data_IF_933804893911
#
_entry.id   IF_933804893911
#
_cell.length_a   1.000
_cell.length_b   1.000
_cell.length_c   1.000
_cell.angle_alpha   90.00
_cell.angle_beta   90.00
_cell.angle_gamma   90.00
#
_symmetry.space_group_name_H-M   'P 1'
#
loop_
_entity.id
_entity.type
_entity.pdbx_description
1 polymer ?
#
# COMPACT_ATOMS: atom_id res chain seq x y z
N UNK A 1 -1.59 10.47 -4.90
CA UNK A 1 -0.90 9.78 -4.18
C UNK A 1 0.00 10.74 -2.75
N UNK A 2 0.20 10.80 -1.99
CA UNK A 2 0.48 12.13 -1.07
C UNK A 2 1.35 10.97 -0.11
N UNK A 3 2.54 11.36 0.50
CA UNK A 3 3.50 11.00 1.44
C UNK A 3 3.42 11.91 1.90
N UNK A 4 3.44 11.86 3.84
CA UNK A 4 2.86 12.48 4.83
C UNK A 4 4.13 12.12 5.64
N UNK A 5 5.77 12.83 6.01
CA UNK A 5 6.70 12.51 6.18
C UNK A 5 6.48 12.66 8.00
N UNK A 6 6.04 12.98 8.68
CA UNK A 6 6.00 13.38 10.24
C UNK A 6 5.53 11.82 10.36
N UNK A 7 4.32 11.96 10.00
CA UNK A 7 3.34 10.52 10.17
C UNK A 7 4.42 9.18 9.94
N UNK A 8 5.01 9.20 8.93
CA UNK A 8 5.48 7.92 7.70
C UNK A 8 4.14 7.77 7.74
N UNK A 9 2.93 8.37 6.62
CA UNK A 9 1.76 7.77 6.18
C UNK A 9 2.04 7.82 4.78
N UNK A 10 1.34 7.10 3.99
CA UNK A 10 1.35 7.03 2.48
C UNK A 10 -0.15 6.82 2.27
N UNK A 11 -0.66 8.07 1.41
CA UNK A 11 -2.23 7.40 1.45
C UNK A 11 -2.24 7.40 -0.58
N UNK A 12 -3.07 6.42 -1.10
CA UNK A 12 -3.42 6.56 -2.35
C UNK A 12 -5.41 6.78 -2.25
N UNK A 13 -5.30 8.01 -3.30
CA UNK A 13 -6.14 8.42 -3.30
C UNK A 13 -7.02 7.99 -4.45
N UNK A 14 -7.86 7.29 -4.53
CA UNK A 14 -8.87 6.97 -5.61
C UNK A 14 -10.54 7.75 -5.92
N UNK A 15 -10.54 8.78 -5.38
CA UNK A 15 -11.72 9.29 -5.73
C UNK A 15 -11.60 10.45 -4.16
N UNK A 16 -12.78 11.77 -4.49
CA UNK A 16 -12.54 12.80 -3.47
C UNK A 16 -13.99 12.58 -2.86
N UNK A 17 -14.67 11.69 -2.87
CA UNK A 17 -16.01 11.42 -1.60
C UNK A 17 -15.94 11.34 -0.32
N UNK A 18 -16.76 11.57 -0.05
CA UNK A 18 -16.88 11.44 1.55
C UNK A 18 -16.08 9.90 1.98
N UNK A 19 -15.61 9.65 2.84
CA UNK A 19 -15.47 8.46 3.87
C UNK A 19 -16.40 8.41 4.92
N UNK A 20 -17.00 7.25 4.59
CA UNK A 20 -18.49 6.56 5.67
C UNK A 20 -17.88 5.80 6.28
N UNK A 21 -16.81 4.26 6.25
CA UNK A 21 -16.24 3.66 6.82
C UNK A 21 -14.69 3.05 6.47
N UNK A 22 -14.22 3.01 7.11
CA UNK A 22 -12.28 1.59 7.03
C UNK A 22 -12.10 0.94 7.25
N UNK A 23 -11.40 -0.20 7.16
CA UNK A 23 -11.64 -1.44 6.93
C UNK A 23 -9.69 -1.69 7.22
N UNK A 24 -9.54 -2.13 8.37
CA UNK A 24 -7.86 -2.89 7.64
C UNK A 24 -7.77 -3.84 7.21
N UNK A 25 -7.01 -3.99 5.87
CA UNK A 25 -6.92 -5.10 4.91
C UNK A 25 -5.68 -6.38 5.30
N UNK A 26 -4.75 -5.20 5.72
CA UNK A 26 -3.38 -6.06 6.68
C UNK A 26 -3.13 -5.31 7.70
N UNK A 27 -1.76 -5.81 8.13
CA UNK A 27 -1.75 -4.84 9.12
C UNK A 27 -0.38 -3.40 8.87
N UNK A 28 -1.58 -2.41 9.38
CA UNK A 28 -0.80 -1.22 8.91
C UNK A 28 -1.46 -0.53 7.64
N UNK A 29 -2.52 -1.57 6.91
CA UNK A 29 -3.08 -0.59 5.42
C UNK A 29 -4.19 -0.71 5.86
N UNK A 30 -5.15 0.09 5.89
CA UNK A 30 -6.34 0.28 5.44
C UNK A 30 -6.99 0.85 4.08
N UNK A 31 -8.22 0.33 3.72
CA UNK A 31 -8.91 0.61 2.91
C UNK A 31 -10.41 1.22 3.48
N UNK A 32 -9.98 2.66 3.00
CA UNK A 32 -11.53 3.94 3.01
C UNK A 32 -12.73 3.29 2.08
N UNK A 33 -13.98 3.75 2.55
CA UNK A 33 -14.99 3.56 1.33
C UNK A 33 -15.96 4.54 1.54
N UNK A 34 -16.67 4.76 0.61
CA UNK A 34 -17.59 5.60 0.69
C UNK A 34 -18.89 5.60 0.86
N UNK A 35 -20.56 5.64 1.30
CA UNK A 35 -21.65 5.05 1.60
C UNK A 35 -21.97 4.16 1.07
N UNK A 36 -21.74 3.97 -0.74
CA UNK A 36 -22.06 2.86 -1.47
C UNK A 36 -20.99 2.00 -1.13
N UNK A 37 -20.10 1.75 -0.40
CA UNK A 37 -19.73 0.35 -0.47
C UNK A 37 -17.83 0.67 -1.52
N UNK A 38 -18.05 1.90 -2.11
CA UNK A 38 -16.93 2.26 -3.02
C UNK A 38 -15.92 2.32 -2.14
N UNK A 39 -14.64 1.91 -2.68
CA UNK A 39 -13.33 2.06 -2.40
C UNK A 39 -12.77 3.57 -2.79
N UNK A 40 -12.14 4.54 -1.73
CA UNK A 40 -11.75 5.71 -1.95
C UNK A 40 -10.41 6.23 -1.65
N UNK A 41 -9.86 5.51 -0.46
CA UNK A 41 -8.41 5.91 -0.31
C UNK A 41 -8.19 4.28 0.07
N UNK A 42 -6.54 4.17 0.06
CA UNK A 42 -5.83 3.24 1.06
C UNK A 42 -4.80 4.16 1.49
N UNK A 43 -4.97 4.19 2.94
CA UNK A 43 -3.54 4.43 3.97
C UNK A 43 -2.82 3.40 4.29
N UNK A 44 -1.06 4.01 4.56
CA UNK A 44 -0.32 2.49 5.18
C UNK A 44 0.72 3.66 6.00
N UNK A 45 0.27 3.21 6.91
CA UNK A 45 1.28 3.50 8.08
C UNK A 45 2.73 3.06 8.15
N UNK A 46 3.47 3.60 9.07
CA UNK A 46 5.19 2.91 8.76
C UNK A 46 5.24 2.53 7.61
N UNK A 47 5.10 3.66 6.30
CA UNK A 47 5.21 3.69 4.71
C UNK A 47 6.40 3.29 4.59
N UNK A 48 7.88 4.03 4.96
CA UNK A 48 8.92 3.94 4.67
C UNK A 48 9.20 2.81 5.09
N UNK A 49 9.08 1.51 6.12
CA UNK A 49 9.53 0.32 6.28
C UNK A 49 8.74 -0.08 5.47
N UNK A 50 7.35 -0.56 4.89
CA UNK A 50 6.91 -1.22 3.73
C UNK A 50 7.08 -1.26 2.48
N UNK A 51 7.53 0.51 1.77
CA UNK A 51 8.06 0.50 0.65
C UNK A 51 9.19 -0.39 0.34
N UNK A 52 10.23 -0.13 1.65
CA UNK A 52 12.04 -0.55 1.26
C UNK A 52 11.81 -2.01 1.65
N UNK A 53 10.83 -2.80 2.22
CA UNK A 53 10.98 -3.80 2.61
C UNK A 53 10.17 -4.51 1.12
N UNK A 54 9.01 -4.38 0.78
CA UNK A 54 8.52 -4.39 -0.69
C UNK A 54 9.40 -4.42 -1.77
N UNK A 55 10.41 -3.36 -1.91
CA UNK A 55 11.65 -3.07 -2.89
C UNK A 55 12.61 -4.10 -2.90
N UNK A 56 12.81 -4.34 -1.74
CA UNK A 56 14.23 -5.31 -1.51
C UNK A 56 13.72 -6.56 -1.75
N UNK A 57 12.80 -7.10 -1.40
CA UNK A 57 11.71 -8.19 -2.02
C UNK A 57 11.68 -8.55 -3.17
N UNK A 58 10.88 -7.33 -4.05
CA UNK A 58 10.84 -7.20 -5.32
C UNK A 58 12.05 -7.59 -6.26
N UNK A 59 13.08 -6.93 -6.25
CA UNK A 59 14.54 -7.06 -6.24
C UNK A 59 15.33 -8.53 -6.12
N UNK A 60 15.25 -8.89 -4.55
CA UNK A 60 15.48 -10.81 -4.30
C UNK A 60 14.68 -11.81 -5.38
N UNK A 61 12.92 -11.00 -5.37
CA UNK A 61 12.29 -12.00 -6.06
C UNK A 61 12.58 -12.51 -7.24
N UNK A 62 12.78 -10.91 -7.86
CA UNK A 62 13.27 -11.50 -9.49
C UNK A 62 14.70 -11.73 -9.68
N UNK A 63 15.70 -11.95 -8.79
CA UNK A 63 17.22 -12.20 -9.01
C UNK A 63 16.57 -14.15 -8.79
N UNK A 64 16.12 -14.62 -7.61
CA UNK A 64 15.22 -15.90 -7.77
C UNK A 64 14.64 -16.75 -9.11
N UNK A 65 13.81 -15.25 -9.61
CA UNK A 65 13.12 -16.13 -10.79
C UNK A 65 13.74 -16.01 -12.39
N UNK A 66 14.96 -15.20 -12.24
CA UNK A 66 16.05 -15.40 -13.31
C UNK A 66 16.86 -16.56 -13.33
N UNK A 67 16.96 -16.61 -12.27
CA UNK A 67 18.50 -17.99 -11.83
C UNK A 67 17.43 -19.38 -12.30
N UNK A 68 15.92 -19.89 -12.68
CA UNK A 68 15.55 -20.44 -12.44
C UNK A 68 15.30 -21.40 -14.66
N UNK A 69 15.58 -19.88 -15.13
CA UNK A 69 15.62 -19.89 -16.75
C UNK A 69 16.50 -20.65 -17.04
N UNK A 70 17.65 -21.34 -16.64
CA UNK A 70 18.48 -21.91 -17.24
C UNK A 70 18.79 -23.51 -17.21
N UNK A 71 17.52 -24.12 -17.44
CA UNK A 71 17.61 -25.86 -17.56
C UNK A 71 16.91 -25.92 -19.11
#
# INVERSE_FOLDING_TARGET
>A
MRYFEQEDVLTLVISNDLEANSVEISPNITSEFNSEGELIRIEIINASAFLRDSILELVQGKQNREIVSFK
#
